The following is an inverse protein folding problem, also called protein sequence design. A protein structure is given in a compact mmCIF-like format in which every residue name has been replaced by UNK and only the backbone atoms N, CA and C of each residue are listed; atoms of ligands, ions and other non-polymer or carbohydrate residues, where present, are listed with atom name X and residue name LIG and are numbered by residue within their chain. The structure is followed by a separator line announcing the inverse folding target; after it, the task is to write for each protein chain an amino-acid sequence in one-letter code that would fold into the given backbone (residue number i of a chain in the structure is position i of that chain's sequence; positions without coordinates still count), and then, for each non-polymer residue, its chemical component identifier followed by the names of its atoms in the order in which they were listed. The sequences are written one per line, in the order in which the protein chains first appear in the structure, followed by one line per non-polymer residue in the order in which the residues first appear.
data_IF_795372924628
#
_entry.id   IF_795372924628
#
_cell.length_a   1.000
_cell.length_b   1.000
_cell.length_c   1.000
_cell.angle_alpha   90.00
_cell.angle_beta   90.00
_cell.angle_gamma   90.00
#
_symmetry.space_group_name_H-M   'P 1'
#
loop_
_entity.id
_entity.type
_entity.pdbx_description
1 polymer ?
#
# COMPACT_ATOMS: atom_id res chain seq x y z
N UNK A 1 -8.19 -71.63 -35.05
CA UNK A 1 -7.15 -70.06 -35.61
C UNK A 1 -6.10 -70.10 -35.02
N UNK A 2 -4.96 -70.04 -35.59
CA UNK A 2 -3.59 -69.87 -35.56
C UNK A 2 -3.57 -68.56 -35.23
N UNK A 3 -3.23 -68.12 -34.17
CA UNK A 3 -2.36 -66.57 -33.88
C UNK A 3 -0.78 -66.71 -33.67
N UNK A 4 -0.17 -66.13 -34.61
CA UNK A 4 1.00 -65.81 -34.51
C UNK A 4 1.90 -64.67 -33.93
N UNK A 5 2.12 -64.54 -32.78
CA UNK A 5 2.50 -63.28 -32.23
C UNK A 5 4.29 -62.89 -32.82
N UNK A 6 4.69 -61.73 -33.14
CA UNK A 6 5.77 -61.63 -33.13
C UNK A 6 6.03 -60.46 -32.31
N UNK A 7 7.13 -60.48 -31.48
CA UNK A 7 7.80 -59.80 -30.81
C UNK A 7 9.26 -59.22 -30.81
N UNK A 8 9.81 -58.09 -31.05
CA UNK A 8 10.66 -58.02 -31.77
C UNK A 8 11.96 -57.94 -31.30
N UNK A 9 11.93 -58.88 -29.73
CA UNK A 9 13.34 -59.25 -28.78
C UNK A 9 13.04 -60.95 -28.33
N UNK A 10 12.32 -61.58 -29.40
CA UNK A 10 12.81 -63.19 -29.47
C UNK A 10 13.15 -63.26 -31.37
N UNK A 11 14.17 -64.24 -31.00
CA UNK A 11 14.83 -64.96 -32.37
C UNK A 11 13.79 -66.06 -32.85
N UNK A 12 12.90 -66.01 -32.10
CA UNK A 12 12.38 -67.83 -32.86
C UNK A 12 10.30 -66.83 -32.67
N UNK A 13 9.91 -67.45 -33.61
CA UNK A 13 8.33 -67.32 -33.79
C UNK A 13 7.99 -68.27 -32.67
N UNK A 14 6.79 -68.07 -31.80
CA UNK A 14 6.25 -69.24 -30.87
C UNK A 14 4.48 -69.20 -31.44
N UNK A 15 4.53 -70.55 -31.74
CA UNK A 15 2.74 -70.30 -32.28
C UNK A 15 2.45 -70.63 -31.11
N UNK A 16 1.18 -70.03 -31.02
CA UNK A 16 0.62 -70.58 -30.39
C UNK A 16 -0.83 -71.19 -30.40
N UNK A 17 -1.19 -72.23 -30.19
CA UNK A 17 -2.29 -72.69 -31.14
C UNK A 17 -3.82 -72.63 -30.12
N UNK A 18 -4.82 -72.07 -30.53
CA UNK A 18 -5.96 -71.39 -29.69
C UNK A 18 -6.75 -72.28 -30.05
N UNK A 19 -7.38 -73.59 -29.32
CA UNK A 19 -8.56 -74.38 -29.25
C UNK A 19 -9.58 -73.98 -28.80
N UNK A 20 -10.69 -73.97 -29.60
CA UNK A 20 -12.22 -73.40 -28.89
C UNK A 20 -12.19 -73.48 -27.77
N UNK A 21 -11.89 -74.40 -26.62
CA UNK A 21 -11.87 -74.25 -25.50
C UNK A 21 -11.28 -73.46 -24.47
N UNK A 22 -9.87 -72.58 -25.26
CA UNK A 22 -9.12 -71.98 -24.20
C UNK A 22 -9.82 -70.45 -25.43
N UNK A 23 -10.83 -70.04 -26.21
CA UNK A 23 -11.40 -69.14 -26.69
C UNK A 23 -12.66 -69.16 -25.46
N UNK A 24 -13.48 -69.96 -25.24
CA UNK A 24 -14.63 -70.01 -23.99
C UNK A 24 -13.73 -70.14 -23.25
N UNK A 25 -12.82 -70.25 -22.28
CA UNK A 25 -12.14 -70.19 -20.91
C UNK A 25 -11.85 -68.89 -21.08
N UNK A 26 -11.45 -67.88 -21.99
CA UNK A 26 -10.79 -66.68 -21.60
C UNK A 26 -11.92 -66.06 -21.60
N UNK A 27 -13.27 -66.07 -23.33
CA UNK A 27 -14.10 -65.30 -22.66
C UNK A 27 -14.86 -65.06 -20.94
N UNK A 28 -15.11 -66.54 -20.69
CA UNK A 28 -15.25 -66.82 -19.29
C UNK A 28 -14.47 -65.85 -17.87
N UNK A 29 -13.16 -65.85 -18.17
CA UNK A 29 -12.42 -65.00 -17.06
C UNK A 29 -12.38 -63.75 -17.20
N UNK A 30 -13.14 -63.09 -18.35
CA UNK A 30 -12.75 -61.78 -18.58
C UNK A 30 -14.78 -61.27 -18.22
N UNK A 31 -15.58 -62.33 -18.75
CA UNK A 31 -17.20 -62.33 -17.98
C UNK A 31 -16.69 -62.25 -16.55
N UNK A 32 -16.54 -63.19 -15.50
CA UNK A 32 -16.08 -63.32 -14.67
C UNK A 32 -15.36 -61.93 -14.22
N UNK A 33 -13.85 -61.39 -14.03
CA UNK A 33 -13.16 -60.18 -14.05
C UNK A 33 -14.10 -58.74 -14.00
N UNK A 34 -14.89 -59.08 -15.36
CA UNK A 34 -15.80 -57.92 -15.28
C UNK A 34 -17.01 -57.93 -14.30
N UNK A 35 -17.61 -59.03 -13.97
CA UNK A 35 -18.36 -59.06 -12.64
C UNK A 35 -17.90 -58.63 -11.14
N UNK A 36 -16.81 -59.33 -11.23
CA UNK A 36 -16.09 -59.09 -9.89
C UNK A 36 -15.97 -57.36 -9.69
N UNK A 37 -15.39 -56.92 -10.66
CA UNK A 37 -15.07 -55.43 -10.81
C UNK A 37 -16.31 -54.27 -10.66
N UNK A 38 -17.34 -55.12 -11.39
CA UNK A 38 -18.67 -54.69 -10.85
C UNK A 38 -19.21 -54.51 -9.49
N UNK A 39 -19.06 -55.77 -9.40
CA UNK A 39 -19.57 -55.92 -7.57
C UNK A 39 -18.19 -55.01 -6.78
N UNK A 40 -17.14 -55.06 -7.02
CA UNK A 40 -15.99 -53.76 -6.48
C UNK A 40 -17.03 -52.57 -6.43
N UNK A 41 -17.06 -52.21 -7.34
CA UNK A 41 -17.58 -50.83 -7.94
C UNK A 41 -19.22 -50.38 -7.07
N UNK A 42 -20.24 -51.24 -7.33
CA UNK A 42 -21.24 -51.34 -6.55
C UNK A 42 -20.80 -51.09 -4.53
N UNK A 43 -19.96 -52.31 -4.39
CA UNK A 43 -20.27 -52.32 -2.75
C UNK A 43 -18.42 -50.88 -2.12
N UNK A 44 -17.80 -50.64 -3.38
CA UNK A 44 -17.39 -48.83 -3.77
C UNK A 44 -18.41 -47.53 -3.09
N UNK A 45 -19.41 -47.98 -4.30
CA UNK A 45 -20.73 -46.84 -4.15
C UNK A 45 -21.45 -47.28 -3.24
N UNK A 46 -21.81 -48.45 -2.56
CA UNK A 46 -22.52 -48.94 -1.58
C UNK A 46 -21.90 -48.39 -0.12
N UNK A 47 -20.51 -47.94 0.04
CA UNK A 47 -19.33 -47.83 1.15
C UNK A 47 -19.62 -45.92 1.51
N UNK A 48 -19.01 -45.35 0.07
CA UNK A 48 -19.57 -43.90 -0.12
C UNK A 48 -21.14 -43.52 0.01
N UNK A 49 -22.27 -44.09 -0.27
CA UNK A 49 -23.79 -43.96 -0.34
C UNK A 49 -23.53 -44.02 1.80
N UNK A 50 -22.91 -44.60 1.92
CA UNK A 50 -23.45 -44.94 3.76
C UNK A 50 -22.55 -43.72 4.60
N UNK A 51 -22.06 -43.07 3.99
CA UNK A 51 -21.23 -41.99 4.64
C UNK A 51 -20.06 -41.63 5.80
N UNK A 52 -19.52 -43.27 5.43
CA UNK A 52 -18.57 -43.64 7.02
C UNK A 52 -17.18 -43.60 6.52
N UNK A 53 -16.88 -42.88 4.98
CA UNK A 53 -15.91 -42.63 4.52
C UNK A 53 -14.93 -41.48 4.70
N UNK A 54 -13.45 -41.79 5.34
CA UNK A 54 -13.10 -40.34 6.38
C UNK A 54 -12.71 -39.45 5.00
N UNK A 55 -11.94 -40.01 3.71
CA UNK A 55 -12.18 -39.20 2.79
C UNK A 55 -13.16 -38.30 1.90
N UNK A 56 -14.57 -38.56 1.86
CA UNK A 56 -15.77 -37.92 2.41
C UNK A 56 -15.97 -36.88 2.61
N UNK A 57 -15.73 -36.51 4.08
CA UNK A 57 -15.69 -35.60 5.16
C UNK A 57 -15.36 -34.73 4.98
N UNK A 58 -13.97 -34.59 4.37
CA UNK A 58 -13.04 -33.87 4.02
C UNK A 58 -13.22 -32.66 2.87
N UNK A 59 -14.43 -33.67 1.98
CA UNK A 59 -14.03 -32.91 0.61
C UNK A 59 -15.72 -32.60 0.62
N UNK A 60 -16.81 -32.72 1.01
CA UNK A 60 -17.89 -32.55 1.48
C UNK A 60 -17.90 -31.87 2.33
N UNK A 61 -18.39 -30.78 2.87
CA UNK A 61 -19.33 -29.67 3.04
C UNK A 61 -19.68 -30.31 3.83
N UNK A 62 -20.18 -30.56 5.35
CA UNK A 62 -21.14 -31.36 5.96
C UNK A 62 -22.37 -31.02 5.86
N UNK A 63 -22.76 -30.29 5.18
CA UNK A 63 -23.92 -29.55 5.07
C UNK A 63 -25.31 -30.33 4.36
N UNK A 64 -24.78 -30.97 3.43
CA UNK A 64 -26.03 -31.50 2.63
C UNK A 64 -26.34 -33.17 3.57
N UNK A 65 -25.85 -33.68 3.81
CA UNK A 65 -26.42 -34.77 4.87
C UNK A 65 -27.34 -34.71 6.09
N UNK A 66 -27.31 -33.56 6.64
CA UNK A 66 -28.25 -33.05 7.40
C UNK A 66 -29.90 -32.92 7.06
N UNK A 67 -29.94 -32.63 5.40
CA UNK A 67 -31.17 -32.37 5.25
C UNK A 67 -31.68 -33.81 4.88
N UNK A 68 -31.18 -34.51 4.54
CA UNK A 68 -31.83 -35.59 3.87
C UNK A 68 -32.06 -36.45 5.32
N UNK A 69 -31.83 -36.59 6.75
CA UNK A 69 -32.47 -37.03 8.02
C UNK A 69 -33.86 -36.70 8.50
N UNK A 70 -34.73 -37.48 8.27
CA UNK A 70 -35.94 -37.00 9.16
C UNK A 70 -35.88 -37.01 10.42
N UNK A 71 -34.30 -37.07 11.09
CA UNK A 71 -34.01 -36.58 12.85
C UNK A 71 -34.80 -34.78 13.10
N UNK A 72 -35.63 -34.70 13.91
CA UNK A 72 -35.90 -33.37 14.26
C UNK A 72 -34.49 -32.75 14.88
N UNK A 73 -33.61 -33.41 15.74
CA UNK A 73 -32.37 -33.19 16.32
C UNK A 73 -30.97 -32.67 15.57
N UNK A 74 -31.50 -33.42 14.32
CA UNK A 74 -30.52 -32.87 13.09
C UNK A 74 -30.60 -31.48 12.77
N UNK A 75 -32.02 -31.23 12.45
CA UNK A 75 -32.11 -30.40 11.67
C UNK A 75 -31.67 -28.86 12.82
N UNK A 76 -32.18 -29.07 14.17
CA UNK A 76 -31.92 -27.89 15.12
C UNK A 76 -30.17 -28.27 15.17
N UNK A 77 -29.64 -29.16 15.27
CA UNK A 77 -28.47 -28.63 15.25
C UNK A 77 -27.39 -28.22 13.69
N UNK A 78 -28.21 -28.46 12.62
CA UNK A 78 -27.43 -27.68 11.62
C UNK A 78 -27.77 -26.66 11.44
N UNK A 79 -29.21 -26.18 11.92
CA UNK A 79 -29.78 -24.48 11.92
C UNK A 79 -28.66 -24.10 13.11
N UNK A 80 -28.23 -24.76 14.47
CA UNK A 80 -27.46 -24.05 15.33
C UNK A 80 -26.37 -23.64 14.66
N UNK A 81 -25.59 -24.61 13.93
CA UNK A 81 -24.09 -24.76 13.69
C UNK A 81 -24.13 -23.59 12.64
N UNK A 82 -25.00 -23.38 11.75
CA UNK A 82 -25.13 -22.19 10.86
C UNK A 82 -25.01 -20.98 11.25
N UNK A 83 -25.98 -20.87 12.35
CA UNK A 83 -26.09 -19.56 12.89
C UNK A 83 -24.68 -19.23 13.86
N UNK A 84 -24.37 -20.41 14.56
CA UNK A 84 -22.98 -19.94 15.18
C UNK A 84 -21.66 -19.39 14.03
N UNK A 85 -21.99 -19.84 12.53
CA UNK A 85 -20.97 -19.82 11.40
C UNK A 85 -21.24 -17.98 11.39
N UNK A 86 -22.51 -18.08 11.11
CA UNK A 86 -23.15 -16.71 10.63
C UNK A 86 -22.41 -15.82 11.37
N UNK A 87 -22.64 -15.68 12.86
CA UNK A 87 -22.69 -15.18 14.05
C UNK A 87 -20.91 -14.75 14.19
N UNK A 88 -20.16 -15.49 13.90
CA UNK A 88 -18.33 -15.49 13.66
C UNK A 88 -18.26 -14.59 12.68
N UNK A 89 -18.75 -14.97 11.33
CA UNK A 89 -18.65 -14.18 10.25
C UNK A 89 -19.35 -12.81 10.29
N UNK A 90 -20.67 -12.41 11.17
CA UNK A 90 -20.84 -10.66 11.34
C UNK A 90 -19.81 -10.45 12.39
N UNK A 91 -19.39 -11.29 13.36
CA UNK A 91 -18.22 -10.64 14.22
C UNK A 91 -17.06 -10.36 13.27
N UNK A 92 -16.26 -11.18 12.50
CA UNK A 92 -14.87 -10.59 12.22
C UNK A 92 -15.43 -9.22 11.05
N UNK A 93 -16.64 -9.04 10.22
CA UNK A 93 -17.20 -8.27 9.43
C UNK A 93 -17.19 -6.68 10.01
N UNK A 94 -17.51 -7.31 11.88
CA UNK A 94 -17.72 -5.92 12.10
C UNK A 94 -16.46 -5.21 12.92
N UNK A 95 -15.13 -6.16 13.15
CA UNK A 95 -14.01 -6.05 13.29
C UNK A 95 -13.22 -5.29 12.32
N UNK A 96 -13.71 -5.60 10.83
CA UNK A 96 -12.82 -5.55 9.65
C UNK A 96 -13.86 -3.82 9.38
N UNK A 97 -14.58 -3.95 9.90
CA UNK A 97 -15.37 -2.26 9.54
C UNK A 97 -14.96 -1.08 10.44
N UNK A 98 -14.76 -1.66 12.37
CA UNK A 98 -13.70 -0.35 13.11
C UNK A 98 -12.80 -0.57 12.39
N UNK A 99 -11.88 -1.74 11.69
CA UNK A 99 -10.46 -1.25 11.59
C UNK A 99 -10.35 -0.28 10.53
N UNK A 100 -11.83 -0.08 9.43
CA UNK A 100 -11.37 0.40 7.79
C UNK A 100 -12.36 2.10 8.64
N UNK A 101 -13.15 2.32 9.33
CA UNK A 101 -13.12 3.37 10.61
C UNK A 101 -11.87 4.18 10.63
N UNK A 102 -10.97 3.68 11.39
CA UNK A 102 -10.35 3.89 11.86
C UNK A 102 -8.95 4.01 11.00
N UNK A 103 -8.55 3.26 9.63
CA UNK A 103 -7.76 3.58 8.94
C UNK A 103 -8.93 4.94 8.44
N UNK A 104 -10.04 5.22 7.67
CA UNK A 104 -10.14 6.39 7.48
C UNK A 104 -9.98 7.51 8.39
N UNK A 105 -10.02 7.61 9.21
CA UNK A 105 -10.00 8.75 10.37
C UNK A 105 -8.50 9.34 9.79
N UNK A 106 -7.93 8.41 10.39
CA UNK A 106 -5.90 8.83 9.53
C UNK A 106 -5.83 9.54 8.43
N UNK A 107 -6.36 8.61 7.53
CA UNK A 107 -6.44 9.24 5.96
C UNK A 107 -6.82 10.58 6.18
N UNK A 108 -7.86 10.83 6.67
CA UNK A 108 -8.76 12.13 6.77
C UNK A 108 -7.59 13.20 7.44
N UNK A 109 -7.04 12.50 8.79
CA UNK A 109 -6.14 13.64 9.24
C UNK A 109 -4.82 13.82 8.33
N UNK A 110 -4.30 12.75 7.67
CA UNK A 110 -3.15 12.70 6.46
C UNK A 110 -3.43 13.72 5.30
N UNK A 111 -4.54 13.76 4.45
CA UNK A 111 -5.25 14.56 3.16
C UNK A 111 -5.58 16.23 4.23
N UNK A 112 -5.63 16.23 5.59
CA UNK A 112 -5.97 17.59 6.08
C UNK A 112 -7.54 17.76 5.82
N UNK A 113 -8.27 17.02 5.61
CA UNK A 113 -9.72 16.98 5.42
C UNK A 113 -10.51 17.01 6.90
N UNK A 114 -11.50 18.14 7.23
CA UNK A 114 -11.72 18.55 8.05
C UNK A 114 -12.93 17.23 8.29
N UNK A 115 -13.20 16.83 10.08
CA UNK A 115 -14.19 16.05 10.46
C UNK A 115 -15.75 16.17 10.12
N UNK A 116 -15.84 17.78 10.14
CA UNK A 116 -17.29 17.91 9.75
C UNK A 116 -17.29 17.89 7.95
N UNK A 117 -16.65 17.76 7.14
CA UNK A 117 -15.93 18.34 5.54
C UNK A 117 -16.96 16.68 5.43
N UNK A 118 -16.31 15.66 6.02
CA UNK A 118 -16.57 13.85 5.86
C UNK A 118 -16.50 13.47 7.40
N UNK A 119 -17.44 12.36 7.63
CA UNK A 119 -17.67 11.43 8.88
C UNK A 119 -17.69 10.44 8.42
N UNK A 120 -16.92 9.22 8.63
CA UNK A 120 -16.73 7.77 8.91
C UNK A 120 -17.31 7.05 9.33
N UNK A 121 -18.34 7.59 10.64
CA UNK A 121 -19.31 7.21 11.78
C UNK A 121 -20.28 7.41 11.38
N UNK A 122 -21.22 7.81 10.31
CA UNK A 122 -22.38 8.18 9.81
C UNK A 122 -23.08 7.37 9.60
N UNK A 123 -23.74 6.07 9.65
CA UNK A 123 -24.39 5.47 8.73
C UNK A 123 -24.58 5.90 7.02
N UNK A 124 -24.36 5.48 6.38
CA UNK A 124 -24.65 5.94 5.42
C UNK A 124 -26.18 5.20 4.99
N UNK A 125 -26.80 6.65 4.02
CA UNK A 125 -28.40 6.85 3.96
C UNK A 125 -28.85 5.66 3.35
N UNK A 126 -29.71 4.65 4.05
CA UNK A 126 -30.57 3.58 3.14
C UNK A 126 -31.94 3.71 2.89
N UNK A 127 -31.90 3.38 1.61
CA UNK A 127 -33.49 3.56 0.91
C UNK A 127 -32.85 4.01 -0.53
N UNK A 128 -33.94 3.50 -1.63
CA UNK A 128 -33.95 3.83 -2.29
C UNK A 128 -35.41 3.97 -3.32
N UNK A 129 -35.41 4.20 -4.98
CA UNK A 129 -36.81 3.69 -5.35
C UNK A 129 -36.62 2.27 -5.67
N UNK A 130 -37.95 1.47 -4.94
CA UNK A 130 -38.35 0.22 -5.52
C UNK A 130 -38.40 0.06 -6.67
N UNK A 131 -37.62 -0.73 -7.30
CA UNK A 131 -37.72 -0.98 -9.05
C UNK A 131 -38.98 -1.84 -9.00
N UNK A 132 -39.90 -1.67 -9.53
CA UNK A 132 -41.24 -1.78 -9.51
C UNK A 132 -41.69 -3.43 -10.73
N UNK A 133 -40.34 -2.74 -11.42
CA UNK A 133 -40.04 -4.44 -13.29
C UNK A 133 -39.53 -5.15 -12.47
N UNK A 134 -38.69 -5.13 -11.44
CA UNK A 134 -38.03 -6.68 -10.81
C UNK A 134 -38.93 -7.52 -9.95
N UNK A 135 -38.75 -8.85 -10.39
CA UNK A 135 -39.52 -9.90 -9.78
C UNK A 135 -39.50 -9.65 -7.87
N UNK A 136 -40.77 -10.12 -7.52
CA UNK A 136 -40.89 -10.16 -6.50
C UNK A 136 -39.90 -10.43 -5.51
N UNK A 137 -39.51 -9.78 -4.93
CA UNK A 137 -38.24 -10.17 -3.53
C UNK A 137 -38.30 -11.05 -3.15
N UNK A 138 -37.38 -11.95 -3.91
CA UNK A 138 -37.23 -13.89 -2.98
C UNK A 138 -36.10 -13.73 -1.63
N UNK A 139 -37.04 -14.50 -0.59
CA UNK A 139 -36.12 -14.86 0.39
C UNK A 139 -35.41 -15.40 -0.29
N UNK A 140 -33.34 -14.42 0.47
CA UNK A 140 -32.52 -15.69 0.11
C UNK A 140 -32.72 -17.00 1.12
N UNK A 141 -31.86 -17.82 0.12
CA UNK A 141 -31.76 -19.47 0.64
C UNK A 141 -30.34 -19.37 1.92
N UNK A 142 -29.97 -20.43 2.53
CA UNK A 142 -29.47 -20.14 3.61
C UNK A 142 -27.56 -20.00 2.94
N UNK A 143 -27.57 -20.83 1.53
CA UNK A 143 -26.57 -20.88 0.94
C UNK A 143 -26.11 -19.62 0.15
N UNK A 144 -27.00 -18.74 -0.57
CA UNK A 144 -27.19 -17.78 -0.94
C UNK A 144 -26.89 -16.42 -0.06
N UNK A 145 -27.32 -16.59 0.89
CA UNK A 145 -26.68 -15.83 2.08
C UNK A 145 -25.26 -15.73 2.92
N UNK A 146 -24.97 -16.82 2.93
CA UNK A 146 -23.37 -17.18 3.19
C UNK A 146 -22.31 -17.18 2.04
N UNK A 147 -23.01 -16.79 0.95
CA UNK A 147 -22.13 -16.51 -0.51
C UNK A 147 -21.96 -15.11 -0.53
N UNK A 148 -23.64 -14.48 0.16
CA UNK A 148 -23.69 -13.06 0.01
C UNK A 148 -22.75 -12.19 1.44
N UNK A 149 -22.23 -13.16 2.23
CA UNK A 149 -21.56 -12.47 3.35
C UNK A 149 -20.11 -13.03 2.86
N UNK A 150 -19.91 -13.54 2.11
CA UNK A 150 -18.20 -13.65 1.88
C UNK A 150 -17.63 -12.87 1.33
N UNK A 151 -18.81 -12.69 0.05
CA UNK A 151 -18.75 -11.75 -1.24
C UNK A 151 -18.32 -10.54 -0.18
N UNK A 152 -18.88 -9.59 0.77
CA UNK A 152 -19.02 -8.62 1.39
C UNK A 152 -17.71 -8.33 2.55
N UNK A 153 -17.92 -9.75 2.87
CA UNK A 153 -16.06 -9.73 3.36
C UNK A 153 -15.13 -9.82 3.14
N UNK A 154 -14.93 -10.10 1.87
CA UNK A 154 -14.38 -9.92 0.65
C UNK A 154 -13.71 -8.41 0.55
N UNK A 155 -15.13 -7.83 -0.07
CA UNK A 155 -14.98 -6.28 -0.44
C UNK A 155 -14.49 -5.68 0.66
N UNK A 156 -14.90 -5.83 1.73
CA UNK A 156 -14.63 -4.70 2.89
C UNK A 156 -13.08 -4.88 3.71
N UNK A 157 -12.44 -6.22 3.04
CA UNK A 157 -10.74 -6.55 2.69
C UNK A 157 -10.11 -6.03 2.19
N UNK A 158 -10.37 -5.93 0.70
CA UNK A 158 -10.19 -5.48 -0.35
C UNK A 158 -10.02 -3.45 -0.22
N UNK A 159 -10.87 -3.08 0.70
CA UNK A 159 -11.32 -1.89 1.02
C UNK A 159 -10.17 -1.63 2.37
N UNK A 160 -10.12 -2.50 2.62
CA UNK A 160 -9.47 -1.79 3.77
C UNK A 160 -7.65 -1.93 3.89
N UNK A 161 -7.40 -2.55 2.44
CA UNK A 161 -5.83 -3.35 1.80
C UNK A 161 -5.80 -1.67 1.43
N UNK A 162 -7.02 -1.48 0.19
CA UNK A 162 -6.56 0.06 -0.74
C UNK A 162 -6.82 0.93 0.19
N UNK A 163 -7.32 0.89 1.32
CA UNK A 163 -7.09 2.36 2.22
C UNK A 163 -5.56 2.45 2.93
N UNK A 164 -5.16 1.10 3.41
CA UNK A 164 -3.94 1.13 3.77
C UNK A 164 -2.66 1.37 2.57
N UNK A 165 -2.93 1.01 1.48
CA UNK A 165 -2.11 1.86 0.59
C UNK A 165 -2.37 3.31 0.05
N UNK A 166 -2.99 3.62 0.15
CA UNK A 166 -3.56 4.97 0.30
C UNK A 166 -3.22 5.81 1.55
N UNK A 167 -3.31 5.52 2.85
CA UNK A 167 -2.35 5.80 3.78
C UNK A 167 -1.18 6.48 3.61
N UNK A 168 -0.63 5.06 3.34
CA UNK A 168 0.86 4.97 2.83
C UNK A 168 1.87 6.19 2.08
N UNK A 169 0.96 5.99 1.06
CA UNK A 169 1.25 7.26 0.14
C UNK A 169 1.14 8.39 0.56
N UNK A 170 -0.02 8.71 1.02
CA UNK A 170 0.00 10.24 2.31
C UNK A 170 0.87 10.52 3.10
N UNK A 171 1.08 9.64 3.71
CA UNK A 171 2.32 9.51 5.00
C UNK A 171 3.51 9.56 4.10
N UNK A 172 3.82 9.10 2.67
CA UNK A 172 5.33 9.31 1.89
C UNK A 172 4.88 11.03 1.42
N UNK A 173 3.62 11.24 0.78
CA UNK A 173 3.77 12.77 0.60
C UNK A 173 4.06 13.42 1.71
N UNK A 174 3.86 13.30 2.96
CA UNK A 174 3.69 14.84 4.40
C UNK A 174 5.33 14.77 4.26
N UNK A 175 5.69 13.34 4.89
CA UNK A 175 7.10 13.06 4.91
C UNK A 175 7.88 14.06 3.89
N UNK A 176 7.67 13.91 2.83
CA UNK A 176 8.66 14.06 1.88
C UNK A 176 8.46 15.73 1.86
N UNK A 177 6.90 16.19 1.82
CA UNK A 177 6.62 17.63 1.94
C UNK A 177 7.79 18.40 3.06
N UNK A 178 7.59 17.76 4.16
CA UNK A 178 8.84 18.38 4.96
C UNK A 178 10.50 18.05 4.77
N UNK A 179 10.71 17.82 3.73
CA UNK A 179 12.21 17.62 3.54
C UNK A 179 11.98 18.55 2.42
N UNK A 180 11.17 18.88 1.56
CA UNK A 180 11.43 20.18 0.69
C UNK A 180 11.87 21.31 1.55
N UNK A 181 12.61 22.42 0.77
CA UNK A 181 13.11 23.60 0.95
C UNK A 181 11.94 24.84 0.78
N UNK A 182 10.91 24.74 1.82
CA UNK A 182 10.13 25.31 1.47
C UNK A 182 9.43 26.40 2.25
N UNK A 183 9.92 26.88 3.80
CA UNK A 183 9.91 28.01 4.14
C UNK A 183 11.18 28.83 3.98
N UNK A 184 11.35 29.98 3.94
CA UNK A 184 12.08 31.28 4.03
C UNK A 184 12.92 30.74 5.16
N UNK A 185 14.53 31.23 5.34
CA UNK A 185 15.42 30.75 6.06
C UNK A 185 15.46 31.78 7.09
N UNK A 186 14.88 32.85 6.78
CA UNK A 186 15.22 33.97 7.75
C UNK A 186 13.79 34.84 7.52
N UNK A 187 13.61 35.14 8.70
CA UNK A 187 12.86 36.12 9.06
C UNK A 187 12.57 38.33 9.01
N UNK A 188 13.13 38.23 7.37
CA UNK A 188 13.81 39.51 6.84
C UNK A 188 12.48 39.78 5.69
N UNK A 189 12.34 41.04 5.54
CA UNK A 189 11.87 41.43 4.13
C UNK A 189 12.87 41.71 3.26
N UNK A 190 12.42 40.84 1.51
CA UNK A 190 13.20 40.11 0.45
C UNK A 190 13.80 41.63 0.06
N UNK A 191 15.10 41.74 0.07
CA UNK A 191 15.94 42.84 -0.32
C UNK A 191 17.05 41.96 -1.25
N UNK A 192 16.91 41.00 -1.86
CA UNK A 192 17.98 40.33 -2.46
C UNK A 192 18.39 40.17 -3.39
N UNK A 193 19.74 39.99 -4.06
CA UNK A 193 19.78 39.66 -5.25
C UNK A 193 19.73 38.50 -5.71
N UNK A 194 18.75 38.35 -6.70
CA UNK A 194 18.26 37.15 -7.55
C UNK A 194 19.20 35.67 -8.18
N UNK A 195 18.83 35.02 -8.13
CA UNK A 195 19.25 33.60 -8.67
C UNK A 195 19.38 33.97 -10.77
N UNK A 196 20.85 33.60 -10.58
CA UNK A 196 21.18 33.54 -12.08
C UNK A 196 22.28 34.68 -12.80
N UNK A 197 22.56 35.17 -13.73
CA UNK A 197 23.75 35.90 -14.28
C UNK A 197 23.29 37.31 -13.72
N UNK A 198 24.51 37.50 -13.34
CA UNK A 198 24.39 38.89 -12.58
C UNK A 198 25.80 39.55 -12.95
N UNK A 199 26.27 40.92 -12.65
CA UNK A 199 27.17 41.41 -12.72
C UNK A 199 28.09 40.91 -11.38
N UNK A 200 29.07 40.95 -10.85
CA UNK A 200 29.86 40.22 -10.11
C UNK A 200 30.35 41.67 -8.95
N UNK A 201 29.89 41.93 -7.85
CA UNK A 201 29.91 42.91 -7.17
C UNK A 201 31.47 43.61 -7.13
N UNK A 202 32.24 42.88 -7.26
CA UNK A 202 33.62 42.99 -6.60
C UNK A 202 34.72 42.84 -8.05
N UNK A 203 34.30 41.96 -8.87
CA UNK A 203 35.08 41.80 -10.09
C UNK A 203 34.11 43.12 -11.32
N UNK A 204 33.25 43.15 -11.22
CA UNK A 204 32.34 43.99 -12.26
C UNK A 204 32.17 42.83 -13.47
N UNK A 205 32.38 41.52 -13.87
CA UNK A 205 32.30 41.08 -14.70
C UNK A 205 31.19 40.02 -14.62
N UNK A 206 30.26 39.83 -15.39
CA UNK A 206 29.10 38.59 -15.32
C UNK A 206 29.35 37.23 -15.01
N UNK A 207 28.97 37.26 -13.80
CA UNK A 207 29.00 35.41 -13.03
C UNK A 207 27.64 35.20 -12.81
N UNK A 208 27.12 34.09 -12.62
CA UNK A 208 26.58 33.36 -12.25
C UNK A 208 25.93 32.81 -10.89
N UNK A 209 25.08 33.29 -10.18
CA UNK A 209 25.04 33.50 -8.74
C UNK A 209 23.72 32.57 -8.70
N UNK A 210 24.32 31.18 -8.01
CA UNK A 210 24.14 30.26 -7.44
C UNK A 210 22.59 30.03 -6.20
N UNK A 211 22.52 30.81 -6.01
CA UNK A 211 21.24 31.14 -4.87
C UNK A 211 20.73 32.58 -4.71
N UNK A 212 20.18 32.73 -3.75
CA UNK A 212 19.47 34.09 -3.43
C UNK A 212 19.83 34.73 -2.18
N UNK A 213 20.35 36.04 -1.94
CA UNK A 213 20.70 37.03 -1.11
C UNK A 213 19.72 37.62 -0.07
N UNK A 214 19.49 37.08 0.86
CA UNK A 214 18.59 37.81 2.11
C UNK A 214 19.38 39.31 2.90
N UNK A 215 19.05 40.31 2.96
CA UNK A 215 19.54 41.09 3.38
C UNK A 215 19.11 41.23 4.78
N UNK A 216 20.04 41.53 5.71
CA UNK A 216 19.64 41.56 7.15
C UNK A 216 20.46 41.39 8.20
N UNK A 217 20.39 42.50 9.45
CA UNK A 217 21.28 42.61 10.37
C UNK A 217 22.29 41.27 10.93
N UNK A 218 23.52 41.66 11.01
CA UNK A 218 24.36 40.63 11.52
C UNK A 218 23.38 40.11 13.05
N UNK A 219 23.97 38.50 13.15
CA UNK A 219 22.85 38.40 14.56
C UNK A 219 21.72 37.59 14.20
N UNK A 220 21.08 38.10 13.07
CA UNK A 220 19.48 37.51 12.97
C UNK A 220 19.82 36.48 12.34
N UNK A 221 18.87 35.52 12.94
CA UNK A 221 18.28 34.21 13.15
C UNK A 221 17.93 33.65 11.61
N UNK A 222 18.93 32.43 11.63
CA UNK A 222 19.17 31.16 10.13
C UNK A 222 18.52 30.23 10.70
N UNK A 223 17.51 29.99 9.68
CA UNK A 223 16.42 28.49 10.71
C UNK A 223 16.65 27.58 9.45
N UNK A 224 16.54 26.59 9.55
CA UNK A 224 16.27 25.28 8.38
C UNK A 224 15.19 25.43 7.90
N UNK A 225 15.36 25.62 6.05
CA UNK A 225 13.68 25.69 5.32
C UNK A 225 13.55 24.31 5.04
N UNK A 226 14.25 23.00 5.67
CA UNK A 226 13.58 21.78 5.52
C UNK A 226 14.03 20.67 6.40
N UNK A 227 14.04 20.13 7.18
CA UNK A 227 14.45 18.89 7.96
C UNK A 227 15.83 18.04 7.00
N UNK A 228 16.37 17.85 8.07
CA UNK A 228 17.55 17.00 7.30
C UNK A 228 19.21 16.65 8.22
N UNK A 229 19.98 16.25 7.49
CA UNK A 229 20.82 15.87 8.23
C UNK A 229 22.28 17.41 8.06
N UNK A 230 23.26 17.55 9.04
CA UNK A 230 24.06 18.34 8.53
C UNK A 230 25.13 17.99 7.52
N UNK A 231 25.22 17.95 6.70
CA UNK A 231 26.76 17.46 5.79
C UNK A 231 27.92 18.19 5.60
N UNK A 232 27.70 19.31 5.94
CA UNK A 232 29.25 20.46 6.23
C UNK A 232 28.49 21.66 6.84
N UNK A 233 29.53 21.96 7.91
CA UNK A 233 29.62 23.11 9.09
C UNK A 233 31.10 23.46 9.02
N UNK A 234 31.57 24.71 8.05
CA UNK A 234 32.72 24.74 7.84
C UNK A 234 32.80 26.37 7.49
N UNK A 235 34.24 26.53 7.54
CA UNK A 235 34.98 27.95 6.93
C UNK A 235 34.70 27.69 5.49
N UNK A 236 34.45 28.60 4.82
CA UNK A 236 35.07 28.78 3.16
C UNK A 236 35.74 29.66 2.41
N UNK A 237 36.28 29.91 2.05
CA UNK A 237 37.11 31.44 1.60
C UNK A 237 35.95 32.35 0.79
N UNK A 238 35.41 31.54 0.09
CA UNK A 238 34.38 32.43 -0.64
C UNK A 238 32.78 32.65 0.13
N UNK A 239 32.52 31.73 0.72
CA UNK A 239 30.90 31.01 1.09
C UNK A 239 31.28 31.92 2.83
N UNK A 240 32.37 31.90 3.35
CA UNK A 240 33.02 32.11 4.74
C UNK A 240 32.20 31.35 5.83
N UNK A 241 32.05 31.34 7.18
CA UNK A 241 31.47 30.39 7.52
C UNK A 241 29.83 29.64 7.27
N UNK A 242 29.48 28.57 6.74
CA UNK A 242 29.30 28.22 5.82
C UNK A 242 28.22 26.56 6.39
N UNK A 243 27.24 26.30 5.82
CA UNK A 243 26.66 25.05 6.72
C UNK A 243 25.87 24.53 5.31
N UNK A 244 25.59 23.40 5.20
CA UNK A 244 25.28 22.34 3.99
C UNK A 244 24.13 21.05 4.82
N UNK A 245 22.99 21.09 4.89
CA UNK A 245 22.20 19.98 5.08
C UNK A 245 21.65 19.20 3.57
N UNK A 246 21.55 18.10 4.16
CA UNK A 246 21.58 16.96 2.95
C UNK A 246 19.80 16.70 3.10
N UNK A 247 18.83 16.82 3.05
CA UNK A 247 17.07 16.46 2.70
C UNK A 247 16.65 15.31 2.74
N UNK A 248 17.64 14.80 1.77
CA UNK A 248 17.23 13.45 1.23
C UNK A 248 16.55 13.38 -0.20
N UNK A 249 16.94 12.20 -0.64
CA UNK A 249 16.28 12.45 -2.23
C UNK A 249 16.77 13.55 -3.03
N UNK A 250 18.25 13.54 -3.30
CA UNK A 250 19.41 14.30 -3.70
C UNK A 250 19.00 15.74 -3.58
N UNK A 251 18.22 16.33 -2.92
CA UNK A 251 18.28 17.77 -2.30
C UNK A 251 18.97 18.11 -1.26
N UNK A 252 19.80 19.09 -1.54
CA UNK A 252 20.72 20.02 -0.49
C UNK A 252 20.33 21.40 -0.59
N UNK A 253 20.79 21.84 0.46
CA UNK A 253 20.65 23.47 0.88
C UNK A 253 22.01 23.94 1.00
N UNK A 254 22.31 25.01 0.94
CA UNK A 254 23.71 25.57 1.65
C UNK A 254 23.35 26.96 2.12
N UNK A 255 23.81 27.24 3.56
CA UNK A 255 23.71 28.78 4.22
C UNK A 255 24.91 28.89 4.25
N UNK A 256 25.22 30.55 3.53
CA UNK A 256 26.54 31.32 3.97
C UNK A 256 26.80 32.32 4.61
N UNK A 257 28.00 32.78 4.59
CA UNK A 257 28.36 34.64 5.23
C UNK A 257 27.73 34.39 6.37
N UNK A 258 27.52 33.07 7.26
CA UNK A 258 26.64 33.20 8.73
C UNK A 258 28.45 33.50 9.57
N UNK A 259 27.56 34.24 10.89
CA UNK A 259 28.12 35.16 11.56
C UNK A 259 28.98 33.91 12.42
N UNK A 260 27.84 33.19 13.08
CA UNK A 260 27.91 31.61 14.08
C UNK A 260 26.89 30.75 13.74
N UNK A 261 27.41 29.72 13.60
CA UNK A 261 27.05 28.02 13.30
C UNK A 261 26.68 27.74 14.76
N UNK A 262 25.34 26.90 14.85
CA UNK A 262 25.07 25.89 16.33
C UNK A 262 25.16 24.42 15.82
N UNK A 263 24.46 24.43 14.75
CA UNK A 263 24.66 22.64 14.40
C UNK A 263 26.09 22.18 14.24
N UNK A 264 26.77 21.13 13.92
CA UNK A 264 27.38 20.44 13.49
C UNK A 264 27.31 18.97 12.25
N UNK A 265 28.18 18.89 11.94
CA UNK A 265 28.82 17.71 11.25
C UNK A 265 27.60 16.46 11.49
N UNK A 266 26.54 16.04 11.13
CA UNK A 266 25.76 14.42 11.59
C UNK A 266 24.55 14.93 12.71
N UNK A 267 24.26 16.45 12.77
CA UNK A 267 23.29 16.39 13.41
C UNK A 267 22.14 16.39 12.92
N UNK A 268 20.82 15.72 13.03
CA UNK A 268 19.66 16.27 12.56
C UNK A 268 18.85 17.24 12.76
N UNK A 269 18.26 17.87 12.08
CA UNK A 269 17.61 19.00 12.16
C UNK A 269 16.08 19.14 11.74
N UNK A 270 15.49 19.89 12.28
CA UNK A 270 14.06 19.57 11.61
C UNK A 270 14.02 21.17 11.12
N UNK A 271 13.03 20.96 10.51
CA UNK A 271 12.37 22.58 9.75
C UNK A 271 12.30 23.46 10.42
N UNK A 272 12.76 24.53 10.09
CA UNK A 272 12.53 25.88 10.90
C UNK A 272 13.26 26.00 12.47
N UNK A 273 14.08 24.66 12.89
CA UNK A 273 14.98 24.80 13.49
C UNK A 273 16.42 25.88 13.32
N UNK A 274 16.77 26.63 14.17
CA UNK A 274 17.38 27.61 14.24
C UNK A 274 18.79 27.18 14.38
N UNK A 275 19.45 27.46 13.21
CA UNK A 275 21.22 26.54 12.96
C UNK A 275 22.21 27.62 12.83
N UNK A 276 22.25 29.15 12.42
CA UNK A 276 22.61 29.89 12.54
C UNK A 276 22.95 31.46 12.64
N UNK A 277 23.37 32.38 12.52
CA UNK A 277 22.98 33.58 12.70
C UNK A 277 23.86 34.14 11.26
N UNK A 278 22.85 35.79 10.54
CA UNK A 278 23.28 36.18 9.44
C UNK A 278 24.68 36.58 9.76
N UNK A 279 25.68 36.89 9.60
CA UNK A 279 27.04 37.61 9.30
C UNK A 279 27.41 38.04 7.93
N UNK A 280 29.10 38.47 7.59
CA UNK A 280 29.46 38.87 6.90
C UNK A 280 30.62 38.25 6.30
N UNK A 281 31.24 37.16 6.84
CA UNK A 281 31.76 36.21 6.35
C UNK A 281 32.57 36.02 5.05
N UNK A 282 33.68 35.82 4.98
CA UNK A 282 34.27 35.43 3.69
C UNK A 282 33.89 36.50 2.52
N UNK A 283 33.76 35.97 1.49
CA UNK A 283 33.49 37.16 0.35
C UNK A 283 32.06 37.59 0.37
N UNK A 284 32.23 38.82 0.83
CA UNK A 284 30.82 39.82 1.22
C UNK A 284 30.86 41.16 1.27
N UNK A 285 29.98 41.75 0.44
CA UNK A 285 29.88 43.20 0.63
C UNK A 285 29.02 43.33 1.72
N UNK A 286 28.27 43.01 2.73
CA UNK A 286 27.77 43.35 3.58
C UNK A 286 26.46 42.55 4.18
N UNK A 287 26.11 42.49 5.59
CA UNK A 287 25.80 41.27 6.24
C UNK A 287 24.34 40.96 5.21
N UNK A 288 24.44 39.40 5.01
CA UNK A 288 23.38 38.95 4.20
C UNK A 288 23.25 37.50 4.77
N UNK A 289 22.55 36.54 4.23
CA UNK A 289 22.49 35.13 4.07
C UNK A 289 22.38 35.18 2.42
N UNK A 290 23.26 33.77 1.83
CA UNK A 290 23.49 33.65 0.42
C UNK A 290 22.92 32.45 0.99
N UNK A 291 21.74 31.60 0.07
CA UNK A 291 20.64 30.43 0.49
C UNK A 291 20.89 30.18 -1.28
N UNK A 292 21.31 28.60 -0.71
CA UNK A 292 21.17 27.88 -2.30
C UNK A 292 20.35 26.98 -2.08
N UNK A 293 19.89 26.31 -2.81
CA UNK A 293 19.13 24.53 -3.24
C UNK A 293 20.21 24.24 -4.16
N UNK A 294 20.72 23.10 -4.21
CA UNK A 294 20.97 21.78 -5.19
C UNK A 294 19.81 20.53 -5.49
N UNK A 295 19.66 20.41 -6.46
CA UNK A 295 18.93 19.01 -7.21
C UNK A 295 19.95 18.40 -7.84
N UNK A 296 20.20 17.35 -7.29
CA UNK A 296 21.17 16.42 -8.17
C UNK A 296 22.86 17.16 -8.26
N UNK A 297 23.04 17.48 -7.45
CA UNK A 297 24.07 18.79 -7.07
C UNK A 297 24.32 19.71 -8.22
N UNK A 298 23.24 20.22 -8.87
CA UNK A 298 22.80 20.93 -9.98
C UNK A 298 22.27 22.46 -8.67
N UNK A 299 22.55 23.47 -8.50
CA UNK A 299 21.83 24.65 -8.26
C UNK A 299 20.78 24.91 -8.92
N UNK A 300 19.12 24.72 -8.16
CA UNK A 300 18.26 25.62 -8.85
C UNK A 300 17.50 26.93 -8.38
N UNK A 301 16.85 27.58 -9.23
CA UNK A 301 16.50 28.88 -8.10
C UNK A 301 15.67 28.70 -7.06
N UNK A 302 16.03 29.27 -5.60
CA UNK A 302 15.56 28.93 -3.81
C UNK A 302 14.14 29.43 -4.31
N UNK A 303 13.85 30.40 -5.31
CA UNK A 303 12.29 30.64 -5.23
C UNK A 303 11.01 29.59 -5.77
N UNK A 304 11.33 28.66 -6.46
CA UNK A 304 10.71 27.77 -6.87
C UNK A 304 9.62 26.83 -5.73
N UNK A 305 11.16 26.77 -4.48
CA UNK A 305 10.72 26.54 -3.18
C UNK A 305 10.12 26.75 -2.05
N UNK A 306 10.51 28.10 -2.11
CA UNK A 306 10.25 29.08 -1.34
C UNK A 306 8.57 29.50 -1.15
N UNK A 307 8.10 29.71 -2.74
CA UNK A 307 6.32 30.06 -3.39
C UNK A 307 5.51 28.51 -3.18
N UNK A 308 6.47 27.57 -3.46
CA UNK A 308 5.54 26.38 -3.34
C UNK A 308 5.04 26.14 -1.84
N UNK A 309 5.79 26.29 -0.83
CA UNK A 309 5.73 26.45 0.54
C UNK A 309 4.44 28.06 0.85
N UNK A 310 4.53 28.71 0.72
CA UNK A 310 3.85 30.17 0.53
C UNK A 310 2.13 29.62 -0.21
N UNK A 311 2.41 28.88 -1.20
CA UNK A 311 1.13 28.39 -1.93
C UNK A 311 -0.11 27.36 -0.82
N UNK A 312 1.05 26.78 -0.24
CA UNK A 312 0.56 25.13 0.83
C UNK A 312 0.00 26.53 2.35
N UNK A 313 1.01 27.55 2.57
CA UNK A 313 0.46 28.12 3.73
C UNK A 313 -0.90 28.89 3.22
N UNK A 314 -1.17 29.05 2.11
CA UNK A 314 -2.51 29.98 1.88
C UNK A 314 -3.47 28.99 1.73
N UNK A 315 -3.69 27.99 1.13
CA UNK A 315 -4.52 27.39 1.07
C UNK A 315 -5.24 26.38 2.52
N UNK A 316 -3.92 25.89 3.08
CA UNK A 316 -3.94 25.99 4.85
C UNK A 316 -4.71 26.95 5.39
N UNK A 317 -4.41 27.98 4.92
CA UNK A 317 -5.38 29.32 5.48
C UNK A 317 -7.15 29.37 4.99
N UNK A 318 -7.08 29.21 3.79
CA UNK A 318 -8.42 29.32 3.35
C UNK A 318 -9.44 28.36 3.49
N UNK A 319 -8.64 26.89 4.64
CA UNK A 319 -9.12 25.62 4.54
C UNK A 319 -9.91 26.09 6.26
N UNK A 320 -9.30 27.12 6.84
CA UNK A 320 -10.01 27.49 8.13
C UNK A 320 -10.93 28.24 8.49
N UNK A 321 -11.06 28.89 7.17
CA UNK A 321 -12.02 29.87 7.14
C UNK A 321 -13.97 29.23 6.84
#
# INVERSE_FOLDING_TARGET
MQIIVMHSRFTQAKSITLTSSHLIFSLLGFLLFTMLCSAIMAALMLRLASGDSPFLKEIIPVNVAGLASNDPNAKDRYVKENLAAMAIKLGEMQAQLIRLDALGERVQGLAGVKPEEFNFKDSPGRGGLEDSTRLPPRALNMSEFQLALDAMSKDVELRSDFMGVVETKLMGFKVQSKLLPTIQPVNVSYNASGFGWRLDPFSGRSAFHEGIDFSGPTGTPIIAAAGGVIIAAEFHPQFGNMLEIDHGGEIMTRYAHASKIYVKVGDIVKRGQHIADIGSTGRSTGAHLHFEVHVKGVPQNPHKFLNAGANQVNLAALSQK
#
